data_IF_989381226386
#
_entry.id   IF_989381226386
#
_cell.length_a   1.000
_cell.length_b   1.000
_cell.length_c   1.000
_cell.angle_alpha   90.00
_cell.angle_beta   90.00
_cell.angle_gamma   90.00
#
_symmetry.space_group_name_H-M   'P 1'
#
loop_
_entity.id
_entity.type
_entity.pdbx_description
1 polymer ?
#
# COMPACT_ATOMS: atom_id res chain seq x y z
N UNK A 1 -23.27 19.30 38.55
CA UNK A 1 -23.44 20.45 37.98
C UNK A 1 -21.87 19.62 36.74
N UNK A 2 -22.59 19.22 35.95
CA UNK A 2 -21.61 19.44 34.13
C UNK A 2 -21.31 20.15 34.12
N UNK A 3 -19.71 19.41 33.90
CA UNK A 3 -19.25 20.33 33.44
C UNK A 3 -18.93 20.39 31.68
N UNK A 4 -19.36 21.27 30.82
CA UNK A 4 -19.37 21.42 29.63
C UNK A 4 -17.60 21.58 28.67
N UNK A 5 -16.88 20.43 28.16
CA UNK A 5 -15.85 20.61 28.06
C UNK A 5 -15.89 21.35 26.63
N UNK A 6 -15.31 22.47 26.05
CA UNK A 6 -15.04 22.85 24.55
C UNK A 6 -14.14 21.52 24.01
N UNK A 7 -15.11 21.00 22.85
CA UNK A 7 -13.74 20.29 22.03
C UNK A 7 -13.28 21.36 21.39
N UNK A 8 -12.04 21.83 21.37
CA UNK A 8 -11.90 22.90 20.35
C UNK A 8 -11.61 21.95 18.61
N UNK A 9 -12.32 22.52 17.75
CA UNK A 9 -11.73 21.99 16.68
C UNK A 9 -10.29 22.61 15.78
N UNK A 10 -9.42 21.24 15.99
CA UNK A 10 -8.54 22.09 15.62
C UNK A 10 -8.01 21.47 13.99
N UNK A 11 -7.65 22.12 13.97
CA UNK A 11 -7.06 21.66 12.15
C UNK A 11 -6.57 20.32 12.14
N UNK A 12 -7.51 20.07 11.32
CA UNK A 12 -6.86 17.85 11.31
C UNK A 12 -6.49 17.72 9.80
N UNK A 13 -5.21 19.23 9.90
CA UNK A 13 -4.52 19.01 8.82
C UNK A 13 -2.81 18.39 9.21
N UNK A 14 -2.73 17.26 9.22
CA UNK A 14 -1.24 16.51 9.31
C UNK A 14 -0.29 17.25 8.66
N UNK A 15 0.96 18.03 9.25
CA UNK A 15 1.97 18.67 8.72
C UNK A 15 2.51 17.92 7.45
N UNK A 16 1.85 18.66 6.41
CA UNK A 16 3.00 17.74 5.71
C UNK A 16 4.42 18.65 4.99
N UNK A 17 5.33 17.31 4.22
CA UNK A 17 6.39 17.93 4.42
C UNK A 17 6.67 18.84 3.18
N UNK A 18 7.73 20.19 3.19
CA UNK A 18 8.69 21.40 3.18
C UNK A 18 8.57 21.17 2.09
N UNK A 19 7.03 21.15 1.25
CA UNK A 19 7.25 22.04 -0.27
C UNK A 19 5.95 22.41 -1.06
N UNK A 20 5.18 22.65 0.24
CA UNK A 20 3.51 23.29 -0.25
C UNK A 20 3.76 24.54 -0.19
N UNK A 21 3.63 25.42 -1.51
CA UNK A 21 3.56 26.77 -1.07
C UNK A 21 2.92 27.45 -0.19
N UNK A 22 3.07 28.34 0.26
CA UNK A 22 2.69 29.56 1.64
C UNK A 22 1.02 29.61 1.45
N UNK A 23 1.17 29.89 -0.38
CA UNK A 23 0.05 30.19 -0.59
C UNK A 23 -0.74 29.49 -1.45
N UNK A 24 -1.96 28.54 -0.75
CA UNK A 24 -3.17 27.88 -1.42
C UNK A 24 -3.56 28.04 -2.82
N UNK A 25 -3.63 27.39 -4.32
CA UNK A 25 -4.16 27.70 -5.33
C UNK A 25 -5.58 27.71 -5.19
N UNK A 26 -6.39 28.87 -4.96
CA UNK A 26 -8.18 29.14 -5.14
C UNK A 26 -8.13 27.86 -5.73
N UNK A 27 -8.04 26.38 -5.64
CA UNK A 27 -8.83 25.48 -6.05
C UNK A 27 -10.22 24.77 -5.63
N UNK A 28 -10.59 25.47 -4.35
CA UNK A 28 -11.71 25.91 -3.57
C UNK A 28 -12.96 26.41 -4.14
N UNK A 29 -12.54 27.05 -5.61
CA UNK A 29 -13.69 27.70 -6.41
C UNK A 29 -14.46 26.52 -7.03
N UNK A 30 -15.08 26.00 -6.54
CA UNK A 30 -16.27 25.06 -7.13
C UNK A 30 -16.47 23.63 -7.34
N UNK A 31 -15.21 22.85 -5.98
CA UNK A 31 -15.41 21.50 -5.36
C UNK A 31 -16.45 21.74 -4.62
N UNK A 32 -17.71 21.16 -4.55
CA UNK A 32 -18.37 20.54 -3.35
C UNK A 32 -17.68 19.60 -2.54
N UNK A 33 -17.13 19.60 -1.78
CA UNK A 33 -17.34 18.57 -0.80
C UNK A 33 -18.06 17.47 -1.07
N UNK A 34 -17.06 16.27 -1.32
CA UNK A 34 -18.34 15.04 -1.02
C UNK A 34 -19.10 14.98 0.21
N UNK A 35 -20.56 15.08 0.11
CA UNK A 35 -21.41 15.16 1.11
C UNK A 35 -21.41 13.58 1.16
N UNK A 36 -20.71 12.37 0.89
CA UNK A 36 -20.82 11.41 1.89
C UNK A 36 -21.08 11.42 3.41
N UNK A 37 -22.14 11.09 3.61
CA UNK A 37 -22.41 10.82 5.18
C UNK A 37 -21.46 9.84 6.15
N UNK A 38 -20.82 10.29 7.49
CA UNK A 38 -20.15 9.17 7.87
C UNK A 38 -21.01 7.89 8.28
N UNK A 39 -20.09 6.64 7.52
CA UNK A 39 -20.95 5.01 8.63
C UNK A 39 -20.82 4.73 9.85
N UNK A 40 -22.25 5.03 10.45
CA UNK A 40 -22.14 4.82 11.63
C UNK A 40 -21.56 2.68 12.09
N UNK A 41 -20.94 2.74 12.30
CA UNK A 41 -20.27 1.52 12.68
C UNK A 41 -21.28 0.70 14.04
N UNK A 42 -22.57 0.76 13.96
CA UNK A 42 -23.19 -0.08 14.71
C UNK A 42 -24.22 -1.20 14.20
N UNK A 43 -23.29 -2.19 14.98
CA UNK A 43 -24.40 -3.66 15.33
C UNK A 43 -24.46 -4.06 14.22
N UNK A 44 -24.63 -5.47 13.97
CA UNK A 44 -25.03 -6.58 13.29
C UNK A 44 -26.39 -7.11 13.56
N UNK A 45 -27.05 -6.44 13.26
CA UNK A 45 -28.74 -6.84 13.65
C UNK A 45 -29.18 -7.50 12.24
N UNK A 46 -29.14 -8.50 11.98
CA UNK A 46 -30.20 -9.14 10.61
C UNK A 46 -30.98 -8.88 10.43
N UNK A 47 -31.75 -7.87 9.45
CA UNK A 47 -33.46 -7.65 9.32
C UNK A 47 -32.94 -7.39 7.38
N UNK A 48 -33.83 -8.07 7.12
CA UNK A 48 -33.98 -8.10 5.75
C UNK A 48 -35.01 -7.15 5.12
N UNK A 49 -33.99 -6.00 4.87
CA UNK A 49 -35.00 -5.02 3.99
C UNK A 49 -34.58 -5.21 2.57
N UNK A 50 -35.59 -5.62 1.65
CA UNK A 50 -35.18 -5.62 0.22
C UNK A 50 -35.71 -4.01 -0.20
N UNK A 51 -34.79 -3.72 -0.14
CA UNK A 51 -35.08 -1.76 -0.83
C UNK A 51 -34.37 -2.13 -2.34
N UNK A 52 -35.13 -2.55 -3.68
CA UNK A 52 -34.28 -2.15 -4.85
C UNK A 52 -34.15 -0.74 -5.37
N UNK A 53 -33.49 -0.70 -4.72
CA UNK A 53 -32.35 0.93 -5.84
C UNK A 53 -31.73 0.94 -7.04
N UNK A 54 -33.17 0.81 -8.14
CA UNK A 54 -32.88 0.26 -9.18
C UNK A 54 -31.23 0.93 -9.74
N UNK A 55 -30.45 1.70 -8.94
CA UNK A 55 -29.28 1.79 -9.05
C UNK A 55 -28.15 1.32 -9.14
N UNK A 56 -28.16 0.42 -7.49
CA UNK A 56 -27.50 -0.56 -7.64
C UNK A 56 -27.25 -1.66 -8.34
N UNK A 57 -28.14 -2.41 -8.82
CA UNK A 57 -28.45 -3.03 -10.01
C UNK A 57 -28.04 -3.18 -11.44
N UNK A 58 -28.24 -1.80 -12.13
CA UNK A 58 -27.77 -1.20 -13.26
C UNK A 58 -26.18 -1.13 -13.06
N UNK A 59 -25.55 -0.55 -12.26
CA UNK A 59 -24.45 -0.60 -11.85
C UNK A 59 -23.57 -1.46 -11.95
N UNK A 60 -24.07 -2.48 -10.93
CA UNK A 60 -23.87 -3.87 -11.00
C UNK A 60 -23.79 -4.72 -12.26
N UNK A 61 -24.76 -5.04 -13.07
CA UNK A 61 -25.39 -5.10 -14.26
C UNK A 61 -24.06 -4.42 -16.04
N UNK A 62 -24.10 -3.56 -15.19
CA UNK A 62 -22.82 -2.56 -16.01
C UNK A 62 -21.39 -3.53 -15.67
N UNK A 63 -21.24 -3.61 -14.63
CA UNK A 63 -19.67 -4.12 -14.02
C UNK A 63 -19.76 -5.64 -15.13
N UNK A 64 -20.75 -6.64 -14.60
CA UNK A 64 -20.46 -7.85 -15.33
C UNK A 64 -20.52 -7.73 -16.95
N UNK A 65 -21.23 -6.65 -17.38
CA UNK A 65 -20.84 -6.48 -19.17
C UNK A 65 -19.57 -6.01 -18.98
N UNK A 66 -18.73 -4.99 -18.66
CA UNK A 66 -17.67 -4.42 -19.01
C UNK A 66 -16.42 -5.66 -18.52
N UNK A 67 -16.64 -6.46 -17.27
CA UNK A 67 -15.97 -7.79 -17.14
C UNK A 67 -15.90 -8.42 -18.44
N UNK A 68 -17.58 -8.96 -18.41
CA UNK A 68 -17.68 -10.24 -19.58
C UNK A 68 -16.94 -9.35 -21.08
N UNK A 69 -17.20 -7.91 -21.53
CA UNK A 69 -16.54 -7.49 -22.68
C UNK A 69 -15.02 -8.01 -22.60
N UNK A 70 -14.23 -7.37 -21.18
CA UNK A 70 -12.86 -7.54 -20.89
C UNK A 70 -11.93 -8.71 -21.15
N UNK A 71 -13.10 -9.65 -20.23
CA UNK A 71 -12.71 -11.16 -20.53
C UNK A 71 -12.60 -11.59 -22.15
N UNK A 72 -13.27 -11.18 -22.82
CA UNK A 72 -13.79 -11.80 -24.02
C UNK A 72 -12.87 -10.85 -24.88
N UNK A 73 -12.32 -9.93 -24.70
CA UNK A 73 -11.27 -8.83 -25.60
C UNK A 73 -9.71 -9.37 -24.89
N UNK A 74 -9.84 -9.99 -24.18
CA UNK A 74 -8.42 -10.68 -23.05
C UNK A 74 -8.20 -11.80 -24.14
N UNK A 75 -6.46 -11.58 -24.72
CA UNK A 75 -6.35 -13.02 -26.06
C UNK A 75 -6.89 -12.91 -27.34
N UNK A 76 -7.88 -12.32 -27.71
CA UNK A 76 -8.44 -12.12 -29.33
C UNK A 76 -7.35 -11.21 -29.56
N UNK A 77 -7.29 -11.18 -30.93
CA UNK A 77 -6.03 -10.69 -31.65
C UNK A 77 -7.19 -9.53 -32.39
N UNK A 78 -6.60 -8.03 -32.43
CA UNK A 78 -7.58 -7.26 -33.14
C UNK A 78 -7.18 -6.91 -34.75
N UNK A 79 -6.33 -8.40 -34.87
CA UNK A 79 -6.39 -8.37 -36.29
C UNK A 79 -5.30 -7.78 -36.91
N UNK A 80 -5.48 -6.31 -36.23
CA UNK A 80 -4.30 -5.34 -36.51
C UNK A 80 -2.36 -5.89 -36.79
N UNK A 81 -1.86 -6.98 -36.10
CA UNK A 81 -0.62 -7.24 -36.10
C UNK A 81 -0.79 -8.61 -37.80
N UNK A 82 -1.87 -9.17 -37.63
CA UNK A 82 -2.19 -9.66 -38.93
C UNK A 82 -2.78 -9.16 -40.54
N UNK A 83 -3.06 -8.22 -40.03
CA UNK A 83 -3.34 -6.57 -41.34
C UNK A 83 -1.79 -6.11 -41.68
N UNK A 84 -0.58 -6.23 -40.70
CA UNK A 84 0.58 -5.42 -40.86
C UNK A 84 1.54 -6.09 -42.26
N UNK A 85 2.67 -5.54 -42.88
CA UNK A 85 3.37 -5.83 -44.62
C UNK A 85 4.17 -7.15 -43.32
N UNK A 86 4.76 -8.29 -44.31
CA UNK A 86 5.23 -9.21 -44.01
C UNK A 86 6.55 -8.99 -43.35
N UNK A 87 7.30 -7.33 -43.66
CA UNK A 87 8.80 -7.01 -43.39
C UNK A 87 8.25 -6.58 -41.76
N UNK A 88 7.02 -5.49 -41.69
CA UNK A 88 6.99 -4.97 -40.14
C UNK A 88 6.66 -6.57 -39.25
N UNK A 89 6.24 -7.65 -39.56
CA UNK A 89 5.75 -8.69 -38.82
C UNK A 89 6.83 -9.51 -38.52
N UNK A 90 7.76 -9.41 -39.15
CA UNK A 90 9.34 -10.28 -38.98
C UNK A 90 10.32 -8.86 -38.06
N UNK A 91 10.36 -8.02 -38.43
CA UNK A 91 10.42 -6.88 -37.32
C UNK A 91 9.63 -7.07 -35.72
N UNK A 92 8.44 -7.51 -35.77
CA UNK A 92 7.76 -7.88 -34.41
C UNK A 92 8.49 -9.19 -33.98
N UNK A 93 8.48 -10.11 -34.65
CA UNK A 93 9.09 -11.46 -34.26
C UNK A 93 10.83 -11.16 -34.23
N UNK A 94 11.38 -10.96 -34.79
CA UNK A 94 12.46 -10.39 -34.11
C UNK A 94 12.53 -9.41 -32.87
N UNK A 95 11.86 -8.82 -32.60
CA UNK A 95 11.65 -7.71 -31.17
C UNK A 95 11.37 -9.23 -30.09
N UNK A 96 10.51 -9.65 -30.39
CA UNK A 96 9.89 -11.05 -29.26
C UNK A 96 11.08 -11.50 -29.23
N UNK A 97 11.76 -11.98 -29.84
CA UNK A 97 13.36 -12.61 -29.76
C UNK A 97 14.17 -12.25 -28.87
N UNK A 98 14.20 -10.90 -28.85
CA UNK A 98 14.60 -10.13 -27.76
C UNK A 98 14.24 -9.86 -26.69
N UNK A 99 13.47 -9.55 -26.42
CA UNK A 99 12.14 -9.82 -25.01
C UNK A 99 12.68 -11.26 -24.35
N UNK A 100 12.38 -12.18 -24.86
CA UNK A 100 13.16 -13.55 -24.32
C UNK A 100 14.60 -13.28 -23.97
N UNK A 101 15.34 -12.80 -23.93
CA UNK A 101 16.74 -12.69 -23.68
C UNK A 101 16.87 -11.90 -22.21
N UNK A 102 15.91 -10.71 -22.45
CA UNK A 102 15.53 -9.79 -21.71
C UNK A 102 14.88 -10.15 -20.38
N UNK A 103 13.67 -11.08 -20.01
CA UNK A 103 13.25 -11.77 -19.47
C UNK A 103 13.99 -12.85 -19.02
N UNK A 104 15.20 -13.23 -19.67
CA UNK A 104 15.98 -14.67 -19.16
C UNK A 104 16.93 -13.83 -17.83
N UNK A 105 17.41 -12.67 -18.56
CA UNK A 105 18.17 -11.74 -17.63
C UNK A 105 17.79 -11.50 -16.23
N UNK A 106 16.29 -10.57 -16.49
CA UNK A 106 15.68 -10.36 -15.33
C UNK A 106 15.43 -11.69 -14.06
N UNK A 107 14.93 -12.58 -15.31
CA UNK A 107 15.09 -14.26 -14.13
C UNK A 107 16.02 -14.36 -13.47
N UNK A 108 17.12 -14.11 -14.13
CA UNK A 108 18.71 -14.42 -13.31
C UNK A 108 19.14 -13.22 -12.26
N UNK A 109 18.33 -12.07 -12.45
CA UNK A 109 18.44 -10.85 -11.48
C UNK A 109 17.77 -11.09 -9.99
N UNK A 110 15.91 -11.33 -10.34
CA UNK A 110 15.23 -11.88 -9.47
C UNK A 110 15.58 -13.20 -8.60
N UNK A 111 16.35 -14.15 -9.42
CA UNK A 111 17.34 -15.21 -8.49
C UNK A 111 18.01 -14.90 -7.53
N UNK A 112 19.21 -13.52 -7.59
CA UNK A 112 20.32 -13.26 -6.98
C UNK A 112 19.32 -12.30 -5.98
N UNK A 113 18.55 -11.63 -6.25
CA UNK A 113 18.11 -10.99 -5.17
C UNK A 113 17.45 -11.61 -4.18
N UNK A 114 16.89 -13.16 -4.53
CA UNK A 114 15.99 -13.94 -3.43
C UNK A 114 16.91 -14.39 -2.66
N UNK A 115 18.44 -14.83 -3.44
CA UNK A 115 19.71 -15.32 -2.74
C UNK A 115 20.17 -14.62 -1.65
N UNK A 116 20.25 -13.61 -2.05
CA UNK A 116 20.42 -12.26 -1.17
C UNK A 116 19.82 -11.85 -0.28
N UNK A 117 18.47 -11.84 0.11
CA UNK A 117 17.20 -11.75 1.04
C UNK A 117 16.86 -12.52 1.86
N UNK A 118 17.15 -14.08 1.20
CA UNK A 118 17.70 -15.33 2.35
C UNK A 118 19.10 -15.63 2.64
N UNK A 119 19.93 -14.46 2.63
CA UNK A 119 21.13 -14.50 3.30
C UNK A 119 21.16 -13.61 4.53
N UNK A 120 20.49 -12.76 4.43
CA UNK A 120 19.83 -11.16 5.13
C UNK A 120 18.88 -11.62 6.05
N UNK A 121 17.62 -12.68 5.07
CA UNK A 121 16.85 -13.27 6.53
C UNK A 121 17.62 -14.31 7.51
N UNK A 122 18.66 -14.94 7.05
CA UNK A 122 19.48 -16.17 8.12
C UNK A 122 19.89 -15.10 9.18
N UNK A 123 20.92 -13.98 8.78
CA UNK A 123 20.97 -12.73 9.07
C UNK A 123 20.36 -12.15 10.90
N UNK A 124 19.11 -11.94 10.41
CA UNK A 124 18.16 -11.70 10.85
C UNK A 124 17.53 -12.51 12.17
N UNK A 125 17.60 -13.91 11.62
CA UNK A 125 16.77 -14.71 12.50
C UNK A 125 17.45 -14.58 13.68
N UNK A 126 18.44 -14.89 14.51
CA UNK A 126 19.16 -14.41 16.10
C UNK A 126 18.70 -13.75 16.33
N UNK A 127 18.44 -12.52 15.57
CA UNK A 127 18.06 -11.19 16.36
C UNK A 127 16.13 -10.96 16.67
N UNK A 128 15.42 -11.99 15.73
CA UNK A 128 13.94 -12.06 16.03
C UNK A 128 13.85 -12.68 16.91
N UNK A 129 14.50 -14.06 17.56
CA UNK A 129 14.48 -14.64 18.31
C UNK A 129 15.40 -13.88 19.51
N UNK A 130 16.08 -13.69 19.68
CA UNK A 130 16.50 -12.59 20.68
C UNK A 130 15.82 -11.64 21.35
N UNK A 131 14.87 -10.78 20.39
CA UNK A 131 13.41 -9.38 20.32
C UNK A 131 12.47 -10.92 21.06
N UNK A 132 12.24 -12.08 20.51
CA UNK A 132 10.68 -12.11 21.11
C UNK A 132 11.51 -12.93 22.18
N UNK A 133 12.33 -13.48 22.72
CA UNK A 133 12.73 -13.55 23.93
C UNK A 133 12.79 -12.87 24.77
N UNK A 134 12.72 -11.94 24.77
CA UNK A 134 12.83 -10.53 25.90
C UNK A 134 11.47 -10.38 25.75
N UNK A 135 10.33 -9.52 24.77
CA UNK A 135 8.88 -9.72 24.58
C UNK A 135 8.27 -11.09 25.18
N UNK A 136 8.38 -12.26 25.43
CA UNK A 136 7.97 -12.81 25.88
C UNK A 136 8.28 -13.43 27.39
N UNK A 137 9.13 -12.56 27.84
CA UNK A 137 10.01 -12.61 29.24
C UNK A 137 10.34 -13.83 30.00
N UNK A 138 10.48 -14.63 28.16
CA UNK A 138 11.70 -16.23 28.26
C UNK A 138 13.18 -15.66 28.32
N UNK A 139 13.77 -14.47 28.60
CA UNK A 139 15.14 -14.33 28.62
C UNK A 139 15.03 -12.79 29.15
N UNK A 140 15.89 -12.17 30.23
CA UNK A 140 16.34 -11.03 30.85
C UNK A 140 17.27 -10.44 29.28
N UNK A 141 16.91 -8.66 29.55
CA UNK A 141 17.78 -8.16 28.82
C UNK A 141 18.66 -8.10 29.23
N UNK A 142 20.09 -7.93 28.55
CA UNK A 142 21.69 -7.89 28.86
C UNK A 142 21.85 -6.62 29.39
N UNK A 143 22.92 -5.92 29.95
CA UNK A 143 22.97 -4.32 30.39
C UNK A 143 23.84 -4.03 29.12
N UNK A 144 24.36 -4.70 28.50
CA UNK A 144 24.87 -4.32 27.13
C UNK A 144 23.54 -3.71 26.05
N UNK A 145 22.86 -4.35 25.98
CA UNK A 145 21.42 -4.21 25.02
C UNK A 145 20.66 -2.80 25.49
N UNK A 146 20.75 -2.95 26.78
CA UNK A 146 19.84 -1.68 27.56
C UNK A 146 20.85 -0.58 27.64
N UNK A 147 22.47 -0.49 27.79
CA UNK A 147 23.24 0.42 27.22
C UNK A 147 23.34 1.26 25.91
N UNK A 148 23.03 0.32 25.02
CA UNK A 148 22.97 0.36 23.54
C UNK A 148 21.61 0.95 23.49
N UNK A 149 20.25 0.56 23.66
CA UNK A 149 18.95 1.33 23.98
C UNK A 149 19.31 2.12 24.66
N UNK A 150 19.67 2.81 25.36
CA UNK A 150 19.82 3.83 26.16
C UNK A 150 20.26 5.09 25.24
N UNK A 151 21.88 4.34 24.69
CA UNK A 151 22.58 5.51 23.66
C UNK A 151 21.74 5.83 22.34
N UNK A 152 20.80 4.93 21.96
CA UNK A 152 20.24 5.90 20.63
C UNK A 152 18.59 6.14 21.49
N UNK A 153 18.14 6.12 22.33
CA UNK A 153 17.34 7.19 23.15
C UNK A 153 17.84 8.36 23.63
N UNK A 154 19.08 8.21 24.09
CA UNK A 154 19.46 9.78 24.54
C UNK A 154 20.02 10.49 22.77
N UNK A 155 20.11 9.80 22.19
CA UNK A 155 20.32 10.23 20.44
C UNK A 155 18.89 10.62 19.75
N UNK A 156 17.91 10.36 20.11
CA UNK A 156 16.55 10.80 19.99
C UNK A 156 15.46 11.75 20.84
N UNK A 157 16.11 11.74 21.97
CA UNK A 157 16.12 12.79 22.97
C UNK A 157 16.60 12.99 24.31
N UNK A 158 17.31 14.52 23.75
CA UNK A 158 18.69 14.77 24.51
C UNK A 158 18.16 14.79 26.15
N UNK A 159 16.76 14.86 26.58
CA UNK A 159 16.18 14.94 27.88
C UNK A 159 15.88 13.47 28.38
N UNK A 160 16.48 12.48 27.50
CA UNK A 160 16.59 11.16 28.20
C UNK A 160 17.38 10.78 29.63
N UNK A 161 16.61 10.37 30.52
CA UNK A 161 17.14 9.77 31.57
C UNK A 161 17.58 8.23 31.72
N UNK A 162 18.64 7.97 32.03
CA UNK A 162 19.02 6.68 31.36
C UNK A 162 18.84 5.73 33.08
N UNK A 163 18.11 4.33 32.51
CA UNK A 163 17.87 3.77 33.40
C UNK A 163 18.54 2.85 34.42
N UNK A 164 18.51 4.01 35.85
CA UNK A 164 19.37 3.49 36.92
C UNK A 164 19.59 2.55 37.59
#
# INVERSE_FOLDING_TARGET
MSSNVPIAHGDITAPTPQNTPLTQAPIAAGLSRPTVPDISEDNEEDDKDDSPTAAGGVQAAMLGLVQGRLADLVGKSSGYIESLPVEVKTSVEALKGVQVKQNELQNQYKRECLELEKKYLELQKPLYERRHAIISGSAKPTTEEIEAGEKQSLKDDPEYAALS
#
